data_IF_846075045995
#
_entry.id   IF_846075045995
#
_cell.length_a   1.000
_cell.length_b   1.000
_cell.length_c   1.000
_cell.angle_alpha   90.00
_cell.angle_beta   90.00
_cell.angle_gamma   90.00
#
_symmetry.space_group_name_H-M   'P 1'
#
loop_
_entity.id
_entity.type
_entity.pdbx_description
1 polymer ?
#
# COMPACT_ATOMS: atom_id res chain seq x y z
N UNK A 1 -9.64 -62.98 -3.91
CA UNK A 1 -10.05 -60.81 -4.29
C UNK A 1 -10.38 -60.07 -3.58
N UNK A 2 -11.29 -60.21 -2.99
CA UNK A 2 -12.41 -59.42 -2.07
C UNK A 2 -11.18 -58.66 -1.06
N UNK A 3 -10.58 -59.20 -0.67
CA UNK A 3 -9.74 -58.54 0.71
C UNK A 3 -8.71 -58.01 -0.10
N UNK A 4 -8.05 -57.58 -1.00
CA UNK A 4 -6.99 -56.90 -1.83
C UNK A 4 -7.84 -55.82 -2.17
N UNK A 5 -9.29 -55.61 -2.21
CA UNK A 5 -9.45 -54.71 -2.45
C UNK A 5 -10.03 -53.61 -1.48
N UNK A 6 -10.31 -54.52 -0.13
CA UNK A 6 -10.46 -53.68 0.68
C UNK A 6 -8.99 -52.73 1.47
N UNK A 7 -7.54 -53.62 1.80
CA UNK A 7 -7.11 -52.96 1.61
C UNK A 7 -6.06 -51.99 0.53
N UNK A 8 -6.43 -52.29 -0.43
CA UNK A 8 -6.29 -50.64 -1.52
C UNK A 8 -6.47 -49.68 -1.05
N UNK A 9 -8.39 -49.95 -0.54
CA UNK A 9 -9.32 -48.56 -0.55
C UNK A 9 -8.87 -48.15 0.72
N UNK A 10 -8.44 -48.94 2.14
CA UNK A 10 -7.61 -48.25 3.11
C UNK A 10 -6.47 -47.65 2.69
N UNK A 11 -5.20 -47.75 2.34
CA UNK A 11 -4.15 -47.18 2.01
C UNK A 11 -4.73 -45.83 0.99
N UNK A 12 -5.74 -45.53 0.52
CA UNK A 12 -5.99 -44.17 -0.52
C UNK A 12 -6.44 -43.41 0.31
N UNK A 13 -7.13 -44.05 1.57
CA UNK A 13 -7.71 -43.08 2.40
C UNK A 13 -6.58 -42.43 3.23
N UNK A 14 -5.69 -43.50 3.45
CA UNK A 14 -4.54 -42.35 4.42
C UNK A 14 -3.74 -41.85 3.60
N UNK A 15 -3.47 -41.48 2.47
CA UNK A 15 -3.14 -40.82 1.09
C UNK A 15 -3.61 -39.16 1.60
N UNK A 16 -4.89 -39.15 1.69
CA UNK A 16 -4.90 -37.63 1.40
C UNK A 16 -4.84 -36.87 2.75
N UNK A 17 -4.53 -37.59 4.01
CA UNK A 17 -3.76 -36.16 4.77
C UNK A 17 -2.55 -35.54 5.36
N UNK A 18 -2.09 -35.66 3.62
CA UNK A 18 -0.44 -35.02 3.87
C UNK A 18 -0.16 -33.56 3.21
N UNK A 19 -1.73 -33.34 2.74
CA UNK A 19 -1.65 -32.13 2.35
C UNK A 19 -1.96 -30.85 3.11
N UNK A 20 -2.06 -30.71 4.38
CA UNK A 20 -2.46 -29.75 4.92
C UNK A 20 -1.43 -28.66 4.90
N UNK A 21 -0.56 -29.28 5.85
CA UNK A 21 0.93 -28.05 5.73
C UNK A 21 1.55 -27.40 4.39
N UNK A 22 1.35 -27.94 3.62
CA UNK A 22 2.26 -27.54 2.00
C UNK A 22 1.69 -26.12 1.38
N UNK A 23 -0.01 -26.09 1.90
CA UNK A 23 -0.73 -24.88 1.36
C UNK A 23 -0.47 -23.79 2.96
N UNK A 24 -0.18 -23.72 4.02
CA UNK A 24 0.20 -22.56 4.98
C UNK A 24 1.36 -22.37 4.28
N UNK A 25 1.04 -21.14 3.61
CA UNK A 25 1.99 -19.68 3.12
C UNK A 25 1.98 -19.24 4.34
N UNK A 26 3.24 -19.68 5.04
CA UNK A 26 3.98 -19.01 6.32
C UNK A 26 4.64 -17.49 5.66
N UNK A 27 3.66 -16.35 5.89
CA UNK A 27 4.47 -15.30 5.74
C UNK A 27 5.83 -15.17 6.30
N UNK A 28 6.28 -14.43 5.77
CA UNK A 28 8.05 -14.51 5.43
C UNK A 28 7.68 -13.53 6.95
N UNK A 29 8.11 -14.06 8.02
CA UNK A 29 8.28 -12.88 9.47
C UNK A 29 8.14 -11.79 9.42
N UNK A 30 8.98 -11.08 8.20
CA UNK A 30 9.34 -9.95 8.24
C UNK A 30 8.24 -8.95 7.26
N UNK A 31 7.02 -9.49 6.67
CA UNK A 31 5.91 -9.05 6.31
C UNK A 31 4.45 -9.67 7.04
N UNK A 32 4.77 -10.04 8.53
CA UNK A 32 3.34 -9.76 9.52
C UNK A 32 3.26 -8.06 10.00
N UNK A 33 2.00 -8.34 10.35
CA UNK A 33 1.72 -7.16 10.79
C UNK A 33 2.32 -6.63 12.57
N UNK A 34 2.26 -8.09 13.07
CA UNK A 34 2.70 -8.10 13.91
C UNK A 34 4.14 -7.20 14.09
N UNK A 35 4.93 -7.83 13.11
CA UNK A 35 6.41 -7.44 12.84
C UNK A 35 6.26 -5.85 12.77
N UNK A 36 5.46 -5.64 11.37
CA UNK A 36 5.63 -4.21 10.86
C UNK A 36 5.27 -3.06 12.27
N UNK A 37 4.87 -3.72 13.31
CA UNK A 37 4.14 -2.65 14.31
C UNK A 37 4.57 -3.02 15.10
N UNK A 38 5.82 -3.78 15.55
CA UNK A 38 6.88 -4.31 17.08
C UNK A 38 7.31 -3.34 17.61
N UNK A 39 7.73 -1.94 16.76
CA UNK A 39 8.88 -0.71 17.67
C UNK A 39 8.05 0.34 16.66
N UNK A 40 8.65 1.30 17.90
CA UNK A 40 8.55 2.76 17.18
C UNK A 40 9.01 2.86 16.44
N UNK A 41 10.43 2.56 15.51
CA UNK A 41 11.16 2.78 14.22
C UNK A 41 10.28 2.36 13.09
N UNK A 42 9.77 0.78 13.47
CA UNK A 42 9.46 0.69 12.32
C UNK A 42 7.60 0.61 12.10
N UNK A 43 7.26 0.85 13.15
CA UNK A 43 6.21 1.91 12.88
C UNK A 43 6.14 3.25 12.27
N UNK A 44 6.99 4.08 12.44
CA UNK A 44 7.34 5.04 11.80
C UNK A 44 7.50 4.73 10.64
N UNK A 45 8.23 3.99 10.23
CA UNK A 45 8.42 3.22 8.59
C UNK A 45 7.40 3.40 7.81
N UNK A 46 5.98 2.27 8.47
CA UNK A 46 4.83 2.61 7.70
C UNK A 46 4.06 3.46 7.51
N UNK A 47 4.34 4.53 8.32
CA UNK A 47 3.66 5.75 8.47
C UNK A 47 4.32 6.38 7.17
N UNK A 48 5.86 6.16 7.26
CA UNK A 48 6.80 6.85 6.28
C UNK A 48 6.18 6.48 4.98
N UNK A 49 5.80 5.43 4.25
CA UNK A 49 5.76 4.62 3.77
C UNK A 49 3.87 5.23 3.00
N UNK A 50 3.19 6.23 3.76
CA UNK A 50 2.38 6.99 3.53
C UNK A 50 2.37 7.80 2.93
N UNK A 51 3.52 8.44 3.64
CA UNK A 51 4.13 9.70 2.68
C UNK A 51 4.86 9.77 1.24
N UNK A 52 4.79 8.50 1.27
CA UNK A 52 5.34 7.97 -0.06
C UNK A 52 4.74 8.30 -1.24
N UNK A 53 3.25 8.62 -0.99
CA UNK A 53 2.04 8.97 -2.33
C UNK A 53 1.68 10.03 -2.28
N UNK A 54 2.89 11.04 -1.45
CA UNK A 54 2.44 12.39 -1.68
C UNK A 54 3.10 12.77 -3.26
N UNK A 55 2.80 13.23 -4.12
CA UNK A 55 3.01 13.66 -5.67
C UNK A 55 4.22 14.80 -5.44
N UNK A 56 5.26 14.27 -6.30
CA UNK A 56 6.04 15.44 -6.46
C UNK A 56 5.80 16.90 -7.43
N UNK A 57 5.84 17.87 -7.26
CA UNK A 57 5.08 18.76 -8.20
C UNK A 57 3.77 18.81 -9.03
N UNK A 58 2.76 19.41 -7.81
CA UNK A 58 1.50 19.86 -7.85
C UNK A 58 1.14 20.40 -9.38
N UNK A 59 2.13 20.89 -10.36
CA UNK A 59 1.44 21.35 -11.20
C UNK A 59 1.86 20.40 -12.46
N UNK A 60 2.44 19.06 -12.07
CA UNK A 60 2.80 18.16 -13.31
C UNK A 60 1.53 17.11 -13.74
N UNK A 61 1.20 17.02 -15.08
CA UNK A 61 0.37 15.94 -15.30
C UNK A 61 1.12 15.27 -16.41
N UNK A 62 1.59 13.71 -15.98
CA UNK A 62 2.27 13.15 -17.34
C UNK A 62 3.56 13.77 -17.16
N UNK A 63 4.05 14.43 -16.25
CA UNK A 63 5.76 13.99 -15.84
C UNK A 63 6.65 15.55 -16.37
N UNK A 64 4.94 16.53 -16.77
CA UNK A 64 5.24 17.91 -17.39
C UNK A 64 4.32 18.58 -17.14
N UNK A 65 4.71 19.73 -16.93
CA UNK A 65 4.09 21.07 -16.56
C UNK A 65 2.84 21.06 -16.82
N UNK A 66 1.52 21.34 -15.99
CA UNK A 66 0.67 21.36 -16.57
C UNK A 66 -0.22 22.41 -17.81
N UNK A 67 0.89 23.94 -17.78
CA UNK A 67 0.91 24.49 -18.42
C UNK A 67 0.54 24.15 -19.81
N UNK A 68 1.72 23.13 -20.26
CA UNK A 68 1.50 22.62 -21.29
C UNK A 68 0.05 21.31 -22.20
N UNK A 69 -0.87 21.54 -20.87
CA UNK A 69 -2.26 21.26 -21.14
C UNK A 69 -2.93 21.78 -21.79
N UNK A 70 -2.42 23.57 -21.72
CA UNK A 70 -3.14 24.54 -21.72
C UNK A 70 -2.95 25.28 -23.10
N UNK A 71 -3.47 26.35 -23.73
CA UNK A 71 -2.66 27.47 -24.45
C UNK A 71 -1.62 27.80 -24.64
N UNK A 72 -0.94 28.04 -22.98
CA UNK A 72 0.26 28.82 -22.51
C UNK A 72 1.34 28.26 -22.70
N UNK A 73 1.28 26.94 -23.12
CA UNK A 73 2.61 26.37 -23.07
C UNK A 73 2.32 25.35 -24.07
N UNK A 74 3.01 24.23 -24.80
CA UNK A 74 3.40 23.61 -25.73
C UNK A 74 4.72 22.39 -25.12
N UNK A 75 4.29 21.02 -25.26
CA UNK A 75 5.60 20.24 -24.49
C UNK A 75 6.34 20.06 -26.18
N UNK A 76 7.53 19.94 -26.29
CA UNK A 76 8.04 19.40 -27.14
C UNK A 76 8.56 17.90 -27.79
N UNK A 77 8.38 17.43 -26.78
CA UNK A 77 8.18 15.72 -26.55
C UNK A 77 7.19 15.49 -27.64
N UNK A 78 7.39 14.96 -29.05
CA UNK A 78 5.96 14.27 -29.79
C UNK A 78 5.36 13.28 -29.09
N UNK A 79 6.13 12.30 -28.13
CA UNK A 79 5.32 11.32 -27.50
C UNK A 79 4.58 11.04 -25.69
N UNK A 80 4.80 12.42 -25.77
CA UNK A 80 4.19 12.70 -24.21
C UNK A 80 2.67 12.66 -24.17
N UNK A 81 1.97 12.07 -23.05
CA UNK A 81 0.64 11.96 -23.30
C UNK A 81 0.05 13.16 -22.94
N UNK A 82 0.52 14.34 -22.28
CA UNK A 82 -0.02 15.40 -22.45
C UNK A 82 -0.61 15.95 -23.36
N UNK A 83 -0.46 16.04 -25.01
CA UNK A 83 -0.51 15.88 -26.11
C UNK A 83 -2.46 15.60 -26.19
N UNK A 84 -2.36 14.34 -25.37
CA UNK A 84 -3.90 14.21 -25.65
C UNK A 84 -5.41 15.37 -25.49
N UNK A 85 -4.65 15.98 -24.53
CA UNK A 85 -5.60 17.53 -24.33
C UNK A 85 -5.82 18.43 -24.90
N UNK A 86 -5.05 18.44 -26.30
CA UNK A 86 -5.27 19.67 -27.16
C UNK A 86 -4.87 18.92 -28.70
N UNK A 87 -4.63 17.47 -28.63
CA UNK A 87 -4.89 16.53 -30.19
C UNK A 87 -6.12 15.83 -30.17
N UNK A 88 -6.94 15.89 -29.39
CA UNK A 88 -8.30 15.24 -28.95
C UNK A 88 -8.51 13.42 -29.17
N UNK A 89 -7.29 13.05 -28.64
CA UNK A 89 -7.10 11.88 -28.50
C UNK A 89 -7.60 11.34 -26.97
N UNK A 90 -7.64 12.85 -25.92
CA UNK A 90 -8.14 12.06 -24.52
C UNK A 90 -9.66 11.63 -24.45
N UNK A 91 -10.12 10.23 -24.34
CA UNK A 91 -11.62 9.93 -23.98
C UNK A 91 -11.16 9.05 -23.15
N UNK A 92 -12.15 8.05 -22.50
CA UNK A 92 -12.84 7.04 -21.15
C UNK A 92 -11.73 6.04 -21.64
N UNK A 93 -11.20 5.60 -22.72
CA UNK A 93 -10.95 4.56 -23.28
C UNK A 93 -9.01 4.72 -23.07
N UNK A 94 -8.68 6.28 -23.31
CA UNK A 94 -7.13 6.81 -22.66
C UNK A 94 -7.57 7.92 -21.77
N UNK A 95 -7.54 7.45 -20.72
CA UNK A 95 -7.42 8.64 -19.79
C UNK A 95 -6.37 9.33 -19.68
N UNK A 96 -5.84 10.20 -19.76
CA UNK A 96 -5.01 11.01 -19.43
C UNK A 96 -4.58 11.64 -17.56
N UNK A 97 -3.83 11.34 -17.19
CA UNK A 97 -3.21 11.59 -15.45
C UNK A 97 -4.00 11.17 -15.13
N UNK A 98 -4.82 9.79 -15.11
CA UNK A 98 -5.76 8.64 -14.28
C UNK A 98 -4.46 8.81 -12.87
N UNK A 99 -5.31 9.14 -11.71
CA UNK A 99 -4.78 8.91 -10.55
C UNK A 99 -4.97 7.73 -9.41
N UNK A 100 -6.69 7.31 -10.29
CA UNK A 100 -7.09 6.61 -9.60
C UNK A 100 -6.62 5.66 -8.57
N UNK A 101 -6.29 4.49 -9.64
CA UNK A 101 -5.51 3.29 -8.55
C UNK A 101 -4.38 3.88 -7.57
N UNK A 102 -3.67 4.89 -8.29
CA UNK A 102 -2.44 5.35 -6.70
C UNK A 102 -3.16 5.86 -6.30
N UNK A 103 -4.00 6.80 -5.67
CA UNK A 103 -4.67 7.48 -4.68
C UNK A 103 -5.35 6.21 -3.72
N UNK A 104 -6.23 5.05 -4.55
CA UNK A 104 -6.67 3.86 -3.80
C UNK A 104 -5.68 3.39 -3.09
N UNK A 105 -4.59 3.30 -3.75
CA UNK A 105 -3.35 2.46 -3.01
C UNK A 105 -2.94 3.59 -1.90
N UNK A 106 -3.11 4.28 -2.21
CA UNK A 106 -2.78 5.57 -0.79
C UNK A 106 -3.44 5.55 0.40
N UNK A 107 -5.11 5.56 0.15
CA UNK A 107 -6.02 5.29 1.00
C UNK A 107 -5.68 3.75 1.57
N UNK A 108 -5.85 3.18 1.51
CA UNK A 108 -5.52 1.61 1.37
C UNK A 108 -4.18 1.59 2.54
N UNK A 109 -3.08 2.02 2.30
CA UNK A 109 -2.15 2.22 3.30
C UNK A 109 -2.35 2.66 4.38
N UNK A 110 -3.15 4.06 4.31
CA UNK A 110 -3.44 5.23 5.42
C UNK A 110 -4.24 4.07 6.09
N UNK A 111 -5.59 3.39 5.60
CA UNK A 111 -6.28 2.63 6.72
C UNK A 111 -5.26 1.73 7.28
N UNK A 112 -5.07 1.06 6.35
CA UNK A 112 -3.82 -0.17 7.20
C UNK A 112 -3.00 0.37 8.90
N UNK A 113 -2.26 1.86 8.30
CA UNK A 113 -1.67 2.18 9.77
C UNK A 113 -2.53 2.24 10.50
N UNK A 114 -3.89 3.20 10.02
CA UNK A 114 -4.61 3.70 11.46
C UNK A 114 -5.07 2.57 12.40
N UNK A 115 -5.46 1.51 11.20
CA UNK A 115 -5.89 0.14 11.79
C UNK A 115 -5.11 -0.45 12.77
N UNK A 116 -3.98 -0.58 12.85
CA UNK A 116 -2.50 -1.33 13.22
C UNK A 116 -2.08 -0.68 14.24
N UNK A 117 -1.73 0.44 13.99
CA UNK A 117 -0.95 1.66 15.04
C UNK A 117 -1.42 1.35 16.50
N UNK A 118 -0.04 1.00 17.25
CA UNK A 118 -0.20 0.48 18.43
C UNK A 118 -0.49 1.77 19.63
N UNK A 119 -1.04 1.74 20.31
CA UNK A 119 -1.25 2.91 21.65
C UNK A 119 0.08 3.35 22.06
N UNK A 120 1.07 2.33 22.63
CA UNK A 120 2.40 2.27 22.87
C UNK A 120 3.21 1.09 23.05
N UNK A 121 4.18 1.26 23.30
CA UNK A 121 4.83 -0.01 23.12
C UNK A 121 5.75 -0.60 25.06
N UNK A 122 5.02 -1.07 25.76
CA UNK A 122 5.73 -1.34 27.12
C UNK A 122 6.95 -2.04 27.26
N UNK A 123 7.44 -2.46 26.45
CA UNK A 123 8.53 -3.29 25.79
C UNK A 123 9.94 -2.18 25.89
N UNK A 124 9.26 -1.73 25.99
CA UNK A 124 10.32 -0.36 25.15
C UNK A 124 10.76 0.90 26.37
N UNK A 125 10.05 1.19 27.18
CA UNK A 125 9.43 1.74 28.63
C UNK A 125 11.26 2.24 28.90
N UNK A 126 11.94 1.09 29.20
CA UNK A 126 13.41 1.39 29.83
C UNK A 126 13.98 2.22 28.71
N UNK A 127 13.56 2.55 27.21
CA UNK A 127 14.92 2.91 26.34
C UNK A 127 14.76 4.55 26.49
N UNK A 128 16.11 4.99 26.13
CA UNK A 128 16.04 6.47 26.11
C UNK A 128 15.18 7.12 25.21
N UNK A 129 14.65 8.37 25.59
CA UNK A 129 13.90 9.09 24.92
C UNK A 129 11.99 8.28 24.17
N UNK A 130 12.11 7.48 25.38
CA UNK A 130 10.69 6.45 25.01
C UNK A 130 9.68 7.84 25.12
N UNK A 131 9.45 8.64 26.58
CA UNK A 131 8.26 9.81 25.82
C UNK A 131 8.13 10.44 24.93
N UNK A 132 9.36 10.90 24.27
CA UNK A 132 9.58 11.81 23.38
C UNK A 132 8.91 10.69 22.34
N UNK A 133 9.70 9.88 22.16
CA UNK A 133 8.68 8.78 21.01
C UNK A 133 7.28 8.50 20.92
N UNK A 134 6.71 8.03 22.01
CA UNK A 134 5.10 8.14 22.30
C UNK A 134 4.27 9.37 22.09
N UNK A 135 4.94 10.51 22.28
CA UNK A 135 4.32 11.56 21.86
C UNK A 135 4.53 11.86 20.20
N UNK A 136 5.03 11.23 19.60
CA UNK A 136 5.69 11.65 18.39
C UNK A 136 4.68 9.87 17.77
N UNK A 137 4.35 9.00 18.34
CA UNK A 137 3.72 8.04 17.72
C UNK A 137 2.04 8.03 17.73
N UNK A 138 1.33 9.06 19.40
CA UNK A 138 0.30 9.82 19.38
C UNK A 138 -0.10 10.29 18.18
N UNK A 139 0.58 11.35 17.49
CA UNK A 139 -0.03 12.33 16.32
C UNK A 139 0.27 11.89 15.14
N UNK A 140 0.67 10.36 14.44
CA UNK A 140 1.00 9.43 13.46
C UNK A 140 -0.86 9.26 13.03
N UNK A 141 -1.65 8.71 13.92
CA UNK A 141 -2.87 8.32 13.53
C UNK A 141 -3.49 9.78 12.70
N UNK A 142 -3.32 10.85 13.43
CA UNK A 142 -3.96 11.92 13.03
C UNK A 142 -3.57 12.67 11.80
N UNK A 143 -1.96 12.69 11.29
CA UNK A 143 -1.14 12.46 10.20
C UNK A 143 -1.56 11.92 9.21
N UNK A 144 -1.62 10.80 9.63
CA UNK A 144 -2.33 9.54 8.67
C UNK A 144 -3.86 10.21 8.34
N UNK A 145 -4.56 10.22 9.07
CA UNK A 145 -6.17 10.81 8.46
C UNK A 145 -6.12 11.89 7.98
N UNK A 146 -4.97 12.98 7.84
CA UNK A 146 -5.40 14.26 6.87
C UNK A 146 -4.59 13.74 5.87
N UNK A 147 -3.81 12.95 5.63
CA UNK A 147 -3.15 12.26 4.32
C UNK A 147 -4.26 11.39 3.42
N UNK A 148 -4.79 10.65 4.92
CA UNK A 148 -6.14 9.57 4.07
C UNK A 148 -6.97 10.82 3.32
N UNK A 149 -7.01 12.09 4.03
CA UNK A 149 -8.17 13.08 3.75
C UNK A 149 -7.67 13.82 2.13
N UNK A 150 -6.64 14.05 2.27
CA UNK A 150 -5.90 14.64 0.57
C UNK A 150 -6.14 13.78 -0.04
N UNK A 151 -5.48 12.40 -0.27
CA UNK A 151 -5.69 11.59 -1.10
C UNK A 151 -7.19 11.51 -1.63
N UNK A 152 -8.52 11.80 -0.99
CA UNK A 152 -9.57 11.66 -1.21
C UNK A 152 -9.97 12.84 -1.92
N UNK A 153 -9.28 13.95 -1.55
CA UNK A 153 -9.61 15.28 -2.17
C UNK A 153 -9.18 15.20 -4.01
N UNK A 154 -7.47 14.27 -3.94
CA UNK A 154 -7.17 14.57 -4.79
C UNK A 154 -8.11 13.37 -6.20
N UNK A 155 -8.89 12.61 -5.76
CA UNK A 155 -9.39 11.51 -6.91
C UNK A 155 -11.19 12.31 -7.18
#
# INVERSE_FOLDING_TARGET
MKKYNLLALAACLWMTTACSDFLELNESGYNSVEYQFSTFDRTKAVATNVYGYLKDGYSEVCSTMIDAATDDAVNAWSTNGIKGFYDGSWNTSAPIGDVWEYYYRAIAAANYFIEHCPADFPAAKYQEKYEEKLKELKLYPYEIQALRAYFHFEL
#
